data_IF_880781651725
#
_entry.id   IF_880781651725
#
_cell.length_a   1.000
_cell.length_b   1.000
_cell.length_c   1.000
_cell.angle_alpha   90.00
_cell.angle_beta   90.00
_cell.angle_gamma   90.00
#
_symmetry.space_group_name_H-M   'P 1'
#
loop_
_entity.id
_entity.type
_entity.pdbx_description
1 polymer ?
#
# COMPACT_ATOMS: atom_id res chain seq x y z
N UNK A 1 -4.85 -2.53 -13.54
CA UNK A 1 -4.10 -1.90 -13.60
C UNK A 1 -2.74 -2.74 -13.64
N UNK A 2 -1.87 -2.79 -15.03
CA UNK A 2 -0.38 -3.53 -14.64
C UNK A 2 0.70 -2.33 -14.55
N UNK A 3 1.60 -3.05 -13.72
CA UNK A 3 2.93 -2.19 -13.36
C UNK A 3 4.23 -3.22 -13.49
N UNK A 4 4.78 -3.38 -14.91
CA UNK A 4 6.20 -3.84 -14.91
C UNK A 4 7.54 -3.55 -13.98
N UNK A 5 8.05 -4.15 -13.67
CA UNK A 5 9.05 -4.09 -13.07
C UNK A 5 10.84 -5.23 -13.74
N UNK A 6 11.72 -4.71 -13.04
CA UNK A 6 12.84 -5.32 -13.04
C UNK A 6 13.58 -5.83 -11.51
N UNK A 7 13.80 -6.80 -10.88
CA UNK A 7 14.60 -7.05 -9.92
C UNK A 7 15.67 -7.87 -9.73
N UNK A 8 16.94 -7.51 -9.84
CA UNK A 8 18.20 -8.54 -9.87
C UNK A 8 18.11 -9.48 -11.10
N UNK A 9 17.93 -8.06 -12.13
CA UNK A 9 17.92 -8.49 -13.65
C UNK A 9 16.62 -9.86 -14.47
N UNK A 10 15.74 -9.82 -13.30
CA UNK A 10 14.78 -10.23 -13.92
C UNK A 10 13.26 -9.39 -13.30
N UNK A 11 12.80 -9.90 -14.75
CA UNK A 11 11.31 -9.31 -14.92
C UNK A 11 10.32 -9.96 -14.45
N UNK A 12 9.26 -8.57 -13.80
CA UNK A 12 8.28 -9.27 -12.48
C UNK A 12 6.91 -8.13 -13.01
N UNK A 13 5.99 -8.53 -12.81
CA UNK A 13 4.86 -7.95 -13.02
C UNK A 13 4.16 -7.75 -11.87
N UNK A 14 3.45 -6.29 -11.68
CA UNK A 14 2.38 -6.44 -10.40
C UNK A 14 1.29 -6.39 -11.20
N UNK A 15 0.22 -7.09 -10.66
CA UNK A 15 -1.34 -6.84 -11.42
C UNK A 15 -2.37 -6.26 -10.06
N UNK A 16 -2.93 -5.03 -10.28
CA UNK A 16 -3.71 -4.00 -9.79
C UNK A 16 -5.03 -4.84 -9.89
N UNK A 17 -6.06 -5.35 -9.47
CA UNK A 17 -7.63 -5.44 -9.50
C UNK A 17 -8.37 -4.58 -8.19
N UNK A 18 -8.46 -3.83 -8.74
CA UNK A 18 -9.37 -2.70 -7.76
C UNK A 18 -10.82 -2.51 -8.88
N UNK A 19 -11.73 -2.97 -7.44
CA UNK A 19 -12.78 -2.99 -8.31
C UNK A 19 -13.82 -2.51 -7.03
N UNK A 20 -15.10 -2.49 -7.62
CA UNK A 20 -15.96 -2.38 -6.25
C UNK A 20 -16.75 -3.53 -5.63
N UNK A 21 -16.74 -2.96 -4.47
CA UNK A 21 -17.46 -4.51 -3.61
C UNK A 21 -18.98 -4.55 -3.94
N UNK A 22 -18.78 -5.65 -4.71
CA UNK A 22 -20.73 -5.82 -4.49
C UNK A 22 -20.98 -7.36 -3.79
N UNK A 23 -20.14 -8.20 -3.15
CA UNK A 23 -20.08 -9.17 -2.27
C UNK A 23 -18.81 -9.18 -0.93
N UNK A 24 -19.05 -8.24 -0.17
CA UNK A 24 -18.16 -8.32 0.93
C UNK A 24 -18.04 -9.80 1.97
N UNK A 25 -19.01 -10.77 1.90
CA UNK A 25 -18.67 -12.08 2.43
C UNK A 25 -17.82 -12.81 1.69
N UNK A 26 -17.71 -12.72 0.07
CA UNK A 26 -16.52 -13.29 -0.25
C UNK A 26 -14.68 -13.16 0.17
N UNK A 27 -14.69 -11.68 0.89
CA UNK A 27 -13.96 -11.18 0.92
C UNK A 27 -13.39 -11.06 2.46
N UNK A 28 -14.36 -11.41 3.38
CA UNK A 28 -14.62 -11.35 5.11
C UNK A 28 -14.84 -10.37 5.39
N UNK A 29 -15.43 -9.30 4.97
CA UNK A 29 -16.13 -8.14 5.17
C UNK A 29 -17.12 -7.94 5.92
N UNK A 30 -17.68 -6.99 6.40
CA UNK A 30 -19.17 -6.71 7.00
C UNK A 30 -20.04 -6.39 5.88
N UNK A 31 -21.45 -6.74 5.64
CA UNK A 31 -22.53 -6.72 4.76
C UNK A 31 -22.71 -4.92 4.24
N UNK A 32 -22.03 -3.99 4.94
CA UNK A 32 -22.11 -2.52 4.91
C UNK A 32 -21.19 -1.94 4.22
N UNK A 33 -20.28 -3.15 3.92
CA UNK A 33 -18.97 -2.61 3.01
C UNK A 33 -19.21 -2.58 1.68
N UNK A 34 -20.16 -2.68 1.55
CA UNK A 34 -20.95 -2.98 0.05
C UNK A 34 -20.25 -1.40 -0.66
N UNK A 35 -20.34 -1.79 -2.02
CA UNK A 35 -20.11 -0.22 -2.83
C UNK A 35 -18.39 0.28 -2.28
N UNK A 36 -17.85 0.18 -1.96
CA UNK A 36 -16.16 0.50 -1.13
C UNK A 36 -15.42 -0.39 -2.10
N UNK A 37 -14.25 0.28 -2.34
CA UNK A 37 -13.57 -0.12 -3.36
C UNK A 37 -12.82 -1.76 -2.23
N UNK A 38 -12.05 -2.68 -3.86
CA UNK A 38 -11.45 -3.33 -2.69
C UNK A 38 -10.21 -3.60 -3.31
N UNK A 39 -9.40 -3.26 -3.25
CA UNK A 39 -7.68 -3.78 -3.58
C UNK A 39 -6.78 -5.19 -3.73
N UNK A 40 -6.33 -5.19 -5.09
CA UNK A 40 -5.73 -6.52 -4.86
C UNK A 40 -4.74 -6.26 -5.49
N UNK A 41 -3.36 -6.07 -5.08
CA UNK A 41 -2.06 -6.54 -6.21
C UNK A 41 -1.26 -7.59 -5.87
N UNK A 42 -1.17 -8.53 -7.02
CA UNK A 42 -0.33 -9.94 -6.76
C UNK A 42 0.99 -9.41 -7.45
N UNK A 43 1.96 -9.84 -6.96
CA UNK A 43 3.29 -10.44 -7.43
C UNK A 43 3.44 -11.29 -8.48
N UNK A 44 3.87 -11.21 -9.54
CA UNK A 44 4.27 -12.37 -10.18
C UNK A 44 6.21 -11.98 -10.68
N UNK A 45 6.43 -13.24 -10.69
CA UNK A 45 7.72 -13.34 -10.72
C UNK A 45 8.10 -15.14 -11.00
N UNK A 46 9.15 -15.50 -12.10
CA UNK A 46 9.69 -17.00 -11.53
C UNK A 46 10.17 -17.23 -10.42
N UNK A 47 10.58 -16.62 -9.29
CA UNK A 47 11.55 -17.03 -7.87
C UNK A 47 10.83 -17.43 -7.02
N UNK A 48 10.78 -18.03 -5.99
CA UNK A 48 9.88 -18.98 -5.11
C UNK A 48 10.43 -19.22 -3.95
N UNK A 49 11.70 -18.19 -3.51
CA UNK A 49 12.94 -18.20 -2.56
C UNK A 49 13.27 -17.21 -2.18
N UNK A 50 14.36 -16.54 -1.51
CA UNK A 50 14.42 -15.25 -0.94
C UNK A 50 14.88 -14.49 -1.91
N UNK A 51 14.92 -14.43 -3.41
CA UNK A 51 15.10 -13.49 -4.09
C UNK A 51 13.60 -13.09 -4.65
N UNK A 52 12.83 -13.40 -4.18
CA UNK A 52 11.31 -12.90 -4.27
C UNK A 52 10.58 -12.58 -3.17
N UNK A 53 11.66 -12.41 -1.51
CA UNK A 53 11.21 -11.49 -0.51
C UNK A 53 11.28 -10.05 -1.04
N UNK A 54 9.63 -9.52 -0.57
CA UNK A 54 9.40 -7.83 -1.02
C UNK A 54 8.27 -7.93 0.22
N UNK A 55 7.82 -6.60 0.16
CA UNK A 55 6.53 -6.10 1.30
C UNK A 55 6.05 -4.70 1.06
N UNK A 56 4.95 -4.78 1.02
CA UNK A 56 4.01 -3.80 0.69
C UNK A 56 4.09 -2.59 1.90
N UNK A 57 4.59 -1.54 1.52
CA UNK A 57 4.30 -0.33 2.50
C UNK A 57 3.35 0.72 2.11
N UNK A 58 2.18 0.79 3.30
CA UNK A 58 0.85 1.41 2.78
C UNK A 58 0.87 2.38 3.74
N UNK A 59 0.00 3.92 3.12
CA UNK A 59 0.32 5.07 3.79
C UNK A 59 -1.64 5.65 3.19
N UNK A 60 -2.29 5.77 4.21
CA UNK A 60 -3.30 6.58 3.93
C UNK A 60 -3.52 7.65 4.36
N UNK A 61 -4.37 8.66 4.07
CA UNK A 61 -4.98 9.71 4.32
C UNK A 61 -6.24 9.79 3.82
N UNK A 62 -6.97 9.93 5.21
CA UNK A 62 -8.61 10.03 4.93
C UNK A 62 -9.07 11.22 6.39
N UNK A 63 -10.17 11.68 5.97
CA UNK A 63 -10.92 12.76 6.67
C UNK A 63 -11.02 12.39 8.17
N UNK A 64 -11.20 11.41 8.35
CA UNK A 64 -11.08 10.49 9.84
C UNK A 64 -9.93 9.83 10.69
N UNK A 65 -8.65 10.33 9.64
CA UNK A 65 -7.39 9.75 10.53
C UNK A 65 -6.84 11.08 11.49
N UNK A 66 -5.69 10.81 12.33
CA UNK A 66 -5.13 11.36 13.04
C UNK A 66 -4.99 12.92 12.99
N UNK A 67 -4.68 13.41 11.42
CA UNK A 67 -4.87 14.69 10.81
C UNK A 67 -5.61 15.13 10.50
N UNK A 68 -7.21 14.45 10.29
CA UNK A 68 -7.90 15.13 9.83
C UNK A 68 -8.13 14.84 8.06
N UNK A 69 -7.34 14.23 7.66
CA UNK A 69 -6.90 14.40 5.75
C UNK A 69 -6.03 15.42 5.16
N UNK A 70 -5.27 16.10 6.57
CA UNK A 70 -4.11 17.07 5.82
C UNK A 70 -2.75 15.70 5.36
N UNK A 71 -2.63 14.87 6.32
CA UNK A 71 -1.55 14.08 6.15
C UNK A 71 -1.78 12.90 5.74
N UNK A 72 -0.37 12.03 5.11
CA UNK A 72 -0.91 10.56 5.10
C UNK A 72 -0.16 9.75 5.64
N UNK A 73 -0.77 9.21 6.73
CA UNK A 73 -0.48 8.38 7.77
C UNK A 73 -0.31 6.72 7.43
N UNK A 74 0.53 5.80 8.38
CA UNK A 74 1.24 4.84 8.36
C UNK A 74 -0.44 3.36 8.16
N UNK A 75 -0.66 2.88 7.65
CA UNK A 75 -1.55 1.99 7.71
C UNK A 75 -1.17 0.35 7.95
N UNK A 76 -0.96 0.21 8.71
CA UNK A 76 -0.36 -1.46 9.50
C UNK A 76 -1.89 -1.91 9.15
N UNK A 77 -1.74 -3.73 9.29
CA UNK A 77 -2.78 -4.36 9.88
C UNK A 77 -3.16 -4.02 11.42
N UNK A 78 -4.68 -3.13 11.26
CA UNK A 78 -5.12 -3.01 12.57
C UNK A 78 -4.90 -3.96 13.67
N UNK A 79 -5.44 -4.76 13.35
CA UNK A 79 -5.10 -6.27 14.25
C UNK A 79 -3.75 -6.14 15.08
N UNK A 80 -2.84 -6.29 14.39
CA UNK A 80 -1.37 -6.30 14.65
C UNK A 80 -0.67 -5.03 15.55
N UNK A 81 -1.67 -4.02 15.49
CA UNK A 81 -1.21 -2.95 16.31
C UNK A 81 0.19 -2.57 15.89
N UNK A 82 0.92 -1.83 16.59
CA UNK A 82 2.42 -0.82 16.51
C UNK A 82 3.49 -1.92 16.09
N UNK A 83 3.71 -2.07 14.91
CA UNK A 83 4.71 -2.56 14.67
C UNK A 83 5.96 -2.20 14.27
N UNK A 84 7.03 -2.76 14.99
CA UNK A 84 8.65 -2.00 14.19
C UNK A 84 8.67 -2.39 12.81
N UNK A 85 7.62 -2.66 11.90
CA UNK A 85 7.88 -3.24 10.45
C UNK A 85 7.10 -2.55 9.60
N UNK A 86 7.60 -1.15 8.55
CA UNK A 86 6.83 -0.85 8.02
C UNK A 86 6.01 -1.42 6.79
N UNK A 87 5.99 -2.73 6.76
CA UNK A 87 5.04 -3.50 5.92
C UNK A 87 3.55 -3.84 6.26
N UNK A 88 2.41 -3.79 5.41
CA UNK A 88 1.35 -3.95 5.90
C UNK A 88 1.68 -5.54 5.26
N UNK A 89 2.26 -6.03 4.30
CA UNK A 89 2.63 -7.08 3.52
C UNK A 89 3.31 -7.58 3.20
N UNK A 90 4.28 -8.58 4.24
CA UNK A 90 5.83 -8.79 3.99
C UNK A 90 5.85 -10.51 3.54
N UNK A 91 6.13 -10.80 2.45
CA UNK A 91 6.79 -11.90 2.26
C UNK A 91 7.38 -12.69 0.26
N UNK A 92 7.19 -13.53 0.50
CA UNK A 92 7.86 -14.25 -1.01
C UNK A 92 6.50 -13.71 -2.19
N UNK A 93 7.04 -13.03 -2.99
CA UNK A 93 5.51 -12.52 -3.86
C UNK A 93 4.13 -11.88 -2.92
N UNK A 94 4.43 -11.34 -1.96
CA UNK A 94 3.75 -10.48 -1.40
C UNK A 94 2.68 -10.02 -2.11
N UNK A 95 1.21 -10.66 -1.75
CA UNK A 95 0.17 -10.02 -2.10
C UNK A 95 -0.41 -9.02 -1.25
N UNK A 96 -0.74 -7.82 -1.68
CA UNK A 96 -1.49 -6.43 -0.88
C UNK A 96 -2.98 -6.76 -0.82
N UNK A 97 -3.55 -6.95 -0.25
CA UNK A 97 -5.18 -7.34 0.13
C UNK A 97 -5.61 -6.38 0.69
N UNK A 98 -6.19 -5.12 0.53
CA UNK A 98 -7.31 -4.09 1.69
C UNK A 98 -8.43 -3.83 1.20
N UNK A 99 -9.11 -3.48 1.60
CA UNK A 99 -10.67 -3.27 1.47
C UNK A 99 -11.02 -2.59 2.53
N UNK A 100 -11.00 -0.94 2.36
CA UNK A 100 -11.38 0.73 3.57
C UNK A 100 -12.97 -0.12 3.72
N UNK A 101 -13.51 0.28 5.37
CA UNK A 101 -15.00 0.27 5.25
C UNK A 101 -15.21 1.44 6.21
N UNK A 102 -16.89 2.21 6.05
CA UNK A 102 -17.22 3.18 7.33
C UNK A 102 -18.31 2.66 7.57
N UNK A 103 -18.30 2.37 9.04
CA UNK A 103 -20.07 2.36 9.78
C UNK A 103 -20.33 3.27 10.72
N UNK A 104 -20.89 3.93 10.80
CA UNK A 104 -21.82 4.80 9.50
C UNK A 104 -21.00 5.06 8.14
N UNK A 105 -21.78 4.73 6.94
CA UNK A 105 -21.02 5.72 5.65
C UNK A 105 -20.93 7.69 6.55
N UNK A 106 -19.95 7.80 5.80
CA UNK A 106 -19.50 9.73 6.50
C UNK A 106 -18.90 9.86 5.07
N UNK A 107 -18.84 10.88 4.90
CA UNK A 107 -18.36 11.76 3.46
C UNK A 107 -16.91 12.20 3.71
N UNK A 108 -16.08 11.55 3.04
CA UNK A 108 -14.90 11.44 3.11
C UNK A 108 -13.78 11.35 1.82
N UNK A 109 -13.21 11.97 1.47
CA UNK A 109 -11.89 11.60 0.79
C UNK A 109 -10.90 10.51 1.38
N UNK A 110 -10.75 9.55 0.54
CA UNK A 110 -10.00 8.38 1.17
C UNK A 110 -8.86 8.32 0.47
N UNK A 111 -7.53 8.16 0.45
CA UNK A 111 -6.69 8.19 -0.51
C UNK A 111 -5.42 7.25 -0.15
N UNK A 112 -5.10 5.76 -0.79
CA UNK A 112 -4.14 5.12 -0.50
C UNK A 112 -2.67 5.27 -1.36
N UNK A 113 -1.42 5.38 -0.93
CA UNK A 113 -0.52 5.30 -1.57
C UNK A 113 0.02 4.09 -1.26
N UNK A 114 0.23 3.39 -2.26
CA UNK A 114 1.11 1.46 -1.80
C UNK A 114 2.10 1.23 -2.95
N UNK A 115 3.54 1.18 -2.26
CA UNK A 115 4.91 0.83 -2.56
C UNK A 115 5.17 -0.01 -2.68
N UNK A 116 5.55 -1.17 -3.41
CA UNK A 116 6.46 -2.82 -3.83
C UNK A 116 7.88 -2.26 -3.18
N UNK A 117 8.15 -2.26 -2.13
CA UNK A 117 9.63 -2.59 -1.63
C UNK A 117 10.52 -3.86 -1.09
N UNK A 118 11.86 -3.71 -1.44
CA UNK A 118 12.56 -4.65 -1.51
C UNK A 118 13.61 -4.52 -0.02
N UNK A 119 13.15 -5.30 0.87
CA UNK A 119 14.21 -5.43 2.52
C UNK A 119 15.50 -5.65 2.07
N UNK A 120 16.41 -4.66 2.32
CA UNK A 120 17.97 -4.96 2.36
C UNK A 120 18.78 -4.89 3.97
N UNK A 121 19.46 -5.17 3.83
CA UNK A 121 20.52 -5.34 4.97
C UNK A 121 21.92 -3.98 4.59
N UNK A 122 21.34 -2.63 5.07
CA UNK A 122 22.29 -1.82 4.65
C UNK A 122 23.86 -1.93 5.40
N UNK A 123 23.79 -2.55 6.85
CA UNK A 123 25.00 -3.06 7.49
C UNK A 123 25.29 -1.93 8.86
N UNK A 124 24.32 -1.37 8.83
CA UNK A 124 23.46 -0.47 10.34
C UNK A 124 22.19 -0.38 10.19
N UNK A 125 21.39 -1.23 9.54
CA UNK A 125 19.98 -0.89 9.99
C UNK A 125 19.40 -2.16 8.57
N UNK A 126 18.24 -1.81 8.56
CA UNK A 126 17.17 -2.81 7.36
C UNK A 126 16.45 -1.00 6.58
N UNK A 127 17.22 -1.37 5.41
CA UNK A 127 16.42 -0.42 4.69
C UNK A 127 15.26 -0.95 3.99
N UNK A 128 13.79 -0.36 3.70
CA UNK A 128 12.70 -0.29 2.95
C UNK A 128 12.98 0.32 1.15
N UNK A 129 13.80 -0.56 0.37
CA UNK A 129 13.80 0.26 -1.01
C UNK A 129 12.71 0.25 -2.02
N UNK A 130 12.20 1.01 -2.22
CA UNK A 130 10.82 0.89 -3.06
C UNK A 130 11.50 1.23 -4.66
N UNK A 131 10.34 -0.10 -5.14
CA UNK A 131 10.89 -0.06 -6.58
C UNK A 131 9.99 0.54 -7.77
N UNK A 132 8.21 0.20 -6.90
CA UNK A 132 6.98 0.96 -7.72
C UNK A 132 6.23 1.50 -6.65
N UNK A 133 5.32 2.05 -6.91
CA UNK A 133 4.03 2.35 -6.54
C UNK A 133 2.58 2.90 -7.02
N UNK A 134 2.08 2.98 -6.39
CA UNK A 134 0.40 3.35 -7.26
C UNK A 134 -0.52 4.11 -6.14
N UNK A 135 -1.38 4.57 -6.16
CA UNK A 135 -2.27 5.17 -5.74
C UNK A 135 -3.71 4.62 -5.62
N UNK A 136 -4.14 4.58 -4.92
CA UNK A 136 -5.99 4.19 -4.85
C UNK A 136 -6.76 4.64 -4.59
N UNK A 137 -8.08 5.07 -4.12
CA UNK A 137 -9.13 5.20 -3.40
C UNK A 137 -10.26 5.13 -3.62
N UNK A 138 -11.13 6.50 -2.67
CA UNK A 138 -12.63 6.63 -2.76
C UNK A 138 -13.14 7.85 -2.34
N UNK A 139 -14.23 8.44 -3.02
CA UNK A 139 -14.60 9.99 -2.57
C UNK A 139 -16.33 9.16 -1.90
N UNK A 140 -16.65 9.27 -0.50
CA UNK A 140 -17.75 9.19 -0.09
C UNK A 140 -18.53 10.22 0.17
N UNK A 141 -19.72 11.02 -0.85
CA UNK A 141 -20.44 12.02 -0.30
C UNK A 141 -21.83 11.50 -0.27
N UNK A 142 -22.95 12.12 0.76
CA UNK A 142 -24.44 12.09 0.95
C UNK A 142 -24.76 10.54 0.77
N UNK A 143 -23.72 9.03 1.45
CA UNK A 143 -24.21 7.93 1.24
C UNK A 143 -23.33 7.33 0.08
N UNK A 144 -23.17 8.08 -1.19
CA UNK A 144 -22.91 7.44 -2.18
C UNK A 144 -21.08 7.30 -2.23
N UNK A 145 -20.76 5.81 -2.86
CA UNK A 145 -19.46 5.84 -2.90
C UNK A 145 -18.95 6.02 -4.34
N UNK A 146 -17.95 6.76 -4.62
CA UNK A 146 -17.25 7.06 -5.97
C UNK A 146 -15.76 6.79 -5.89
N UNK A 147 -15.65 5.44 -6.76
CA UNK A 147 -14.36 4.76 -6.85
C UNK A 147 -13.38 6.16 -7.19
N UNK A 148 -11.85 6.20 -7.04
CA UNK A 148 -11.04 6.98 -7.22
C UNK A 148 -9.94 6.12 -8.18
N UNK A 149 -9.72 5.60 -8.72
CA UNK A 149 -9.04 4.48 -10.18
C UNK A 149 -7.43 4.53 -9.64
N UNK A 150 -6.60 3.25 -9.48
CA UNK A 150 -5.53 3.79 -9.43
C UNK A 150 -4.51 4.28 -10.61
N UNK A 151 -3.97 5.11 -9.96
CA UNK A 151 -2.88 5.42 -10.73
C UNK A 151 -1.06 5.42 -10.28
N UNK A 152 -0.36 5.33 -11.34
CA UNK A 152 1.02 5.52 -10.76
C UNK A 152 1.37 6.65 -9.81
N UNK A 153 2.36 6.30 -9.36
CA UNK A 153 2.89 6.83 -8.20
C UNK A 153 5.09 7.24 -8.72
N UNK A 154 5.20 8.41 -8.90
CA UNK A 154 6.74 8.39 -8.43
C UNK A 154 7.61 8.79 -7.56
N UNK A 155 9.01 9.33 -8.19
CA UNK A 155 10.12 9.21 -6.95
C UNK A 155 9.32 10.57 -5.63
N UNK A 156 8.82 11.58 -6.28
CA UNK A 156 8.03 12.71 -5.00
C UNK A 156 7.06 12.30 -4.16
N UNK A 157 6.54 11.17 -4.82
CA UNK A 157 5.09 10.73 -4.20
C UNK A 157 5.93 9.79 -3.41
N UNK A 158 6.98 9.40 -3.25
CA UNK A 158 7.56 8.34 -2.15
C UNK A 158 8.13 9.50 -1.11
N UNK A 159 8.76 11.09 -1.49
CA UNK A 159 9.70 11.42 -1.13
C UNK A 159 8.94 12.19 -0.10
N UNK A 160 7.65 12.75 -0.42
CA UNK A 160 6.81 13.10 0.35
C UNK A 160 6.46 12.09 1.77
N UNK A 161 6.27 10.69 1.64
CA UNK A 161 6.34 10.31 2.63
C UNK A 161 7.49 10.29 3.90
N UNK A 162 8.59 10.27 3.38
CA UNK A 162 10.07 10.10 4.17
C UNK A 162 9.58 10.31 5.69
N UNK A 163 9.74 11.64 6.12
CA UNK A 163 9.54 12.59 7.15
C UNK A 163 8.61 11.34 7.89
N UNK A 164 6.74 10.95 7.91
CA UNK A 164 6.14 10.28 8.32
C UNK A 164 7.29 8.79 8.47
N UNK A 165 7.83 8.22 7.70
CA UNK A 165 8.16 6.49 7.26
C UNK A 165 9.29 6.80 8.84
N UNK A 166 10.18 7.61 8.83
CA UNK A 166 11.53 7.83 9.32
C UNK A 166 10.87 8.18 11.24
N UNK A 167 9.91 8.88 11.20
CA UNK A 167 9.00 8.86 12.32
C UNK A 167 8.85 7.69 13.11
N UNK A 168 7.99 7.16 12.46
CA UNK A 168 7.25 5.97 13.01
C UNK A 168 7.96 4.60 12.74
N UNK A 169 9.43 4.76 12.31
CA UNK A 169 9.85 3.59 12.20
C UNK A 169 11.64 3.80 12.29
N UNK A 170 11.79 4.14 13.52
CA UNK A 170 13.48 4.78 13.51
C UNK A 170 14.43 4.13 13.50
N UNK A 171 14.54 2.67 13.19
CA UNK A 171 15.20 1.76 13.22
C UNK A 171 15.53 1.50 11.36
N UNK A 172 14.85 1.72 10.62
CA UNK A 172 14.52 1.41 8.95
C UNK A 172 15.32 3.14 8.76
N UNK A 173 16.00 2.34 7.18
CA UNK A 173 16.65 3.25 6.78
C UNK A 173 15.38 3.24 5.57
N UNK A 174 14.77 4.88 4.57
CA UNK A 174 14.26 5.29 3.41
C UNK A 174 14.80 5.96 2.73
N UNK A 175 14.97 6.03 2.23
CA UNK A 175 15.52 6.71 0.94
C UNK A 175 15.24 7.26 0.15
N UNK A 176 15.45 8.60 -0.84
CA UNK A 176 15.14 9.48 -1.48
C UNK A 176 14.58 8.54 -2.62
N UNK A 177 13.37 9.03 -3.46
CA UNK A 177 13.69 8.63 -4.82
C UNK A 177 13.02 6.76 -4.80
N UNK A 178 12.29 6.43 -5.86
CA UNK A 178 12.33 4.75 -6.24
C UNK A 178 13.65 4.32 -6.51
N UNK A 179 13.83 3.00 -6.13
CA UNK A 179 15.23 2.63 -6.02
C UNK A 179 15.15 1.50 -7.78
N UNK A 180 16.37 2.28 -8.19
CA UNK A 180 16.72 1.58 -9.25
C UNK A 180 17.38 -0.04 -8.75
N UNK A 181 16.60 -1.12 -9.04
CA UNK A 181 17.06 -2.56 -8.66
C UNK A 181 16.98 -3.75 -9.82
N UNK A 182 17.46 -2.97 -11.03
CA UNK A 182 17.48 -3.97 -11.77
C UNK A 182 18.50 -4.76 -11.79
#
# INVERSE_FOLDING_TARGET
MELPFVLNAVPGLVRVDYRRNTDPASVGCQPDTVDYPICTATVERPFRGYDSLMGWVQLVRSDDNESGGERFEMDPLAFLGDQALPYCWLGLNPTLFDAPSRSPRVDMDWMAHSFLCVPDDVGNGLEARPMLGFSWGFVARGGEITLVPPAVLGDADWDSHLDTLRERHPLWHFSPGLADLS
#
